data_IF_869105124432
#
_entry.id   IF_869105124432
#
_cell.length_a   1.000
_cell.length_b   1.000
_cell.length_c   1.000
_cell.angle_alpha   90.00
_cell.angle_beta   90.00
_cell.angle_gamma   90.00
#
_symmetry.space_group_name_H-M   'P 1'
#
loop_
_entity.id
_entity.type
_entity.pdbx_description
1 polymer ?
#
# COMPACT_ATOMS: atom_id res chain seq x y z
N UNK A 1 0.03 -17.74 -0.55
CA UNK A 1 -0.96 -17.42 0.13
C UNK A 1 -1.87 -16.41 -1.29
N UNK A 2 -1.98 -15.77 -1.89
CA UNK A 2 -2.88 -14.52 -3.03
C UNK A 2 -3.43 -15.02 -3.58
N UNK A 3 -2.97 -16.46 -4.24
CA UNK A 3 -3.33 -17.69 -4.87
C UNK A 3 -3.92 -19.21 -4.30
N UNK A 4 -4.29 -18.59 -3.17
CA UNK A 4 -4.36 -20.03 -2.11
C UNK A 4 -3.52 -21.14 -1.89
N UNK A 5 -2.57 -21.08 -2.40
CA UNK A 5 -1.28 -22.33 -2.38
C UNK A 5 -0.83 -22.05 -0.52
N UNK A 6 -1.09 -21.66 0.56
CA UNK A 6 -0.82 -21.66 1.44
C UNK A 6 -0.50 -23.35 1.88
N UNK A 7 0.58 -23.44 2.49
CA UNK A 7 0.67 -25.01 3.10
C UNK A 7 -0.72 -25.64 3.99
N UNK A 8 -1.05 -26.66 3.51
CA UNK A 8 -2.02 -27.85 4.21
C UNK A 8 -1.15 -28.35 5.54
N UNK A 9 -2.48 -29.33 6.26
CA UNK A 9 -2.04 -30.14 7.18
C UNK A 9 -0.73 -30.97 6.86
N UNK A 10 -0.33 -31.05 5.19
CA UNK A 10 0.68 -32.37 5.54
C UNK A 10 2.32 -30.81 4.43
N UNK A 11 1.75 -30.18 4.70
CA UNK A 11 2.53 -28.94 4.13
C UNK A 11 2.96 -28.89 2.69
N UNK A 12 1.77 -29.26 1.70
CA UNK A 12 1.68 -29.11 1.02
C UNK A 12 0.72 -27.94 0.00
N UNK A 13 1.19 -27.58 -1.05
CA UNK A 13 0.44 -26.43 -1.20
C UNK A 13 -1.17 -26.53 -1.52
N UNK A 14 -2.12 -25.55 -1.02
CA UNK A 14 -3.16 -25.89 -1.12
C UNK A 14 -4.09 -26.55 -1.62
N UNK A 15 -4.35 -25.17 -3.12
CA UNK A 15 -5.46 -25.32 -3.58
C UNK A 15 -4.57 -26.10 -5.29
N UNK A 16 -3.00 -26.26 -5.68
CA UNK A 16 -2.41 -26.44 -6.34
C UNK A 16 -2.56 -28.67 -6.21
N UNK A 17 -2.67 -28.86 -4.71
CA UNK A 17 -2.83 -29.98 -4.39
C UNK A 17 -4.16 -30.85 -4.36
N UNK A 18 -5.53 -29.94 -4.87
CA UNK A 18 -6.70 -30.16 -4.62
C UNK A 18 -7.74 -29.95 -3.51
N UNK A 19 -7.15 -28.82 -2.66
CA UNK A 19 -7.68 -28.64 -1.61
C UNK A 19 -9.39 -27.56 -2.49
N UNK A 20 -10.34 -28.30 -1.45
CA UNK A 20 -11.56 -27.71 -1.98
C UNK A 20 -11.95 -26.27 -1.78
N UNK A 21 -11.88 -25.94 -3.22
CA UNK A 21 -12.68 -24.39 -3.28
C UNK A 21 -13.85 -24.19 -3.10
N UNK A 22 -14.55 -22.95 -2.71
CA UNK A 22 -16.09 -22.84 -3.09
C UNK A 22 -15.81 -20.90 -4.06
N UNK A 23 -17.19 -21.06 -4.96
CA UNK A 23 -17.31 -19.90 -5.07
C UNK A 23 -17.97 -18.69 -3.83
N UNK A 24 -17.36 -17.74 -4.03
CA UNK A 24 -17.65 -16.56 -3.11
C UNK A 24 -18.24 -15.13 -3.68
N UNK A 25 -19.79 -15.47 -3.35
CA UNK A 25 -20.96 -14.34 -4.31
C UNK A 25 -19.79 -12.69 -4.41
N UNK A 26 -20.00 -12.47 -2.79
CA UNK A 26 -19.57 -11.04 -2.81
C UNK A 26 -18.12 -10.79 -3.75
N UNK A 27 -16.92 -11.52 -2.89
CA UNK A 27 -15.70 -11.87 -3.98
C UNK A 27 -15.85 -12.25 -5.52
N UNK A 28 -16.77 -12.55 -5.90
CA UNK A 28 -17.34 -12.98 -7.15
C UNK A 28 -15.36 -14.55 -7.69
N UNK A 29 -15.01 -14.83 -7.00
CA UNK A 29 -13.99 -15.61 -7.12
C UNK A 29 -14.12 -16.76 -6.12
N UNK A 30 -13.63 -17.90 -6.42
CA UNK A 30 -13.19 -19.13 -5.37
C UNK A 30 -12.16 -18.64 -4.28
N UNK A 31 -12.74 -19.30 -3.37
CA UNK A 31 -11.59 -18.87 -1.80
C UNK A 31 -11.66 -20.44 -0.91
N UNK A 32 -11.09 -20.83 -0.40
CA UNK A 32 -11.11 -22.13 0.26
C UNK A 32 -12.29 -22.09 0.93
N UNK A 33 -12.83 -23.62 1.26
CA UNK A 33 -13.88 -23.78 1.76
C UNK A 33 -13.55 -23.66 3.22
N UNK A 34 -14.41 -23.22 3.50
CA UNK A 34 -14.76 -22.38 5.14
C UNK A 34 -13.82 -21.10 5.64
N UNK A 35 -13.70 -20.35 4.26
CA UNK A 35 -13.22 -19.40 4.68
C UNK A 35 -14.76 -18.20 4.15
N UNK A 36 -14.47 -17.15 5.34
CA UNK A 36 -15.71 -16.01 5.06
C UNK A 36 -14.83 -14.64 3.75
N UNK A 37 -15.34 -13.27 4.24
CA UNK A 37 -15.00 -12.89 3.85
C UNK A 37 -15.11 -11.26 5.25
N UNK A 38 -14.32 -10.03 5.12
CA UNK A 38 -13.97 -9.13 5.73
C UNK A 38 -14.59 -7.85 4.83
N UNK A 39 -14.75 -6.94 5.44
CA UNK A 39 -14.46 -5.69 5.26
C UNK A 39 -13.61 -4.89 4.82
N UNK A 40 -12.29 -3.68 4.33
CA UNK A 40 -11.84 -3.38 4.88
C UNK A 40 -11.57 -2.64 5.32
N UNK A 41 -12.87 -1.87 5.97
CA UNK A 41 -13.31 -1.15 7.34
C UNK A 41 -13.42 -1.50 8.54
N UNK A 42 -13.23 -2.89 8.76
CA UNK A 42 -13.19 -4.21 9.66
C UNK A 42 -11.63 -4.18 10.15
N UNK A 43 -10.41 -4.12 9.02
CA UNK A 43 -9.57 -4.58 9.43
C UNK A 43 -8.33 -3.73 9.19
N UNK A 44 -9.16 -1.84 8.89
CA UNK A 44 -7.98 -0.68 9.08
C UNK A 44 -8.76 0.40 9.52
N UNK A 45 -7.51 1.01 10.58
CA UNK A 45 -8.04 2.11 10.56
C UNK A 45 -7.63 3.48 9.77
N UNK A 46 -9.05 4.32 9.21
CA UNK A 46 -8.46 5.43 8.29
C UNK A 46 -8.35 6.70 9.10
N UNK A 47 -7.02 7.10 8.56
CA UNK A 47 -6.52 8.36 9.36
C UNK A 47 -6.91 9.49 8.35
N UNK A 48 -7.32 9.70 7.68
CA UNK A 48 -8.12 11.00 6.45
C UNK A 48 -8.21 12.05 7.31
N UNK A 49 -9.06 12.57 8.69
CA UNK A 49 -8.97 13.32 9.39
C UNK A 49 -7.75 14.21 10.25
N UNK A 50 -6.61 13.37 10.00
CA UNK A 50 -5.10 13.83 10.61
C UNK A 50 -4.27 14.71 9.16
N UNK A 51 -5.03 14.82 8.34
CA UNK A 51 -4.39 15.07 6.83
C UNK A 51 -4.46 16.79 6.41
N UNK A 52 -3.49 17.49 6.09
CA UNK A 52 -3.51 18.54 5.89
C UNK A 52 -2.64 18.76 4.43
N UNK A 53 -3.60 19.45 3.35
CA UNK A 53 -3.48 19.66 2.57
C UNK A 53 -2.23 21.22 2.19
N UNK A 54 -1.10 21.14 1.92
CA UNK A 54 -0.30 22.08 1.86
C UNK A 54 -0.38 22.80 0.29
N UNK A 55 -0.60 23.68 -0.17
CA UNK A 55 -0.50 24.47 -1.83
C UNK A 55 0.76 24.70 -2.05
N UNK A 56 1.14 24.50 -3.28
CA UNK A 56 2.48 24.82 -3.75
C UNK A 56 3.21 25.77 -2.76
N UNK A 57 2.67 26.63 -2.65
CA UNK A 57 3.25 28.23 -2.25
C UNK A 57 3.49 27.55 -0.39
N UNK A 58 2.81 27.08 0.00
CA UNK A 58 2.89 26.78 1.69
C UNK A 58 4.43 25.89 1.71
N UNK A 59 3.95 24.84 0.57
CA UNK A 59 4.96 24.00 0.59
C UNK A 59 6.71 24.81 0.51
N UNK A 60 7.02 25.38 -0.59
CA UNK A 60 7.53 26.53 -0.97
C UNK A 60 8.01 27.18 0.42
N UNK A 61 7.44 27.26 1.62
CA UNK A 61 8.06 28.25 2.76
C UNK A 61 8.33 27.16 3.43
N UNK A 62 8.17 25.70 3.53
CA UNK A 62 8.40 24.56 4.63
C UNK A 62 8.94 23.27 3.91
N UNK A 63 10.00 23.74 2.98
CA UNK A 63 10.94 22.79 2.03
C UNK A 63 11.95 22.39 3.27
N UNK A 64 12.01 21.07 3.07
CA UNK A 64 12.75 19.66 3.89
C UNK A 64 13.10 18.80 3.35
N UNK A 65 13.45 17.56 3.65
CA UNK A 65 13.54 16.14 3.87
C UNK A 65 12.18 15.02 3.56
N UNK A 66 11.26 15.74 4.28
CA UNK A 66 10.35 14.32 4.98
C UNK A 66 9.22 14.60 3.74
N UNK A 67 9.42 13.30 2.90
CA UNK A 67 8.37 13.57 1.76
C UNK A 67 7.06 13.58 2.08
N UNK A 68 6.35 14.38 1.05
CA UNK A 68 4.93 14.75 0.91
C UNK A 68 4.52 13.79 -0.18
N UNK A 69 3.24 13.42 0.50
CA UNK A 69 2.74 12.40 -0.45
C UNK A 69 1.40 12.66 -0.84
N UNK A 70 1.49 12.36 -2.18
CA UNK A 70 -0.15 12.29 -3.17
C UNK A 70 -0.49 11.51 -2.93
N UNK A 71 -1.83 11.21 -4.36
CA UNK A 71 -2.19 10.06 -4.68
C UNK A 71 -1.57 9.09 -5.14
N UNK A 72 -0.21 9.51 -5.94
CA UNK A 72 0.27 8.66 -6.88
C UNK A 72 1.67 8.36 -6.16
N UNK A 73 2.50 9.30 -5.45
CA UNK A 73 3.87 9.45 -5.37
C UNK A 73 4.09 10.38 -4.11
N UNK A 74 5.49 10.48 -3.88
CA UNK A 74 5.98 11.79 -3.51
C UNK A 74 5.98 12.73 -4.86
N UNK A 75 5.16 14.14 -4.52
CA UNK A 75 4.87 15.14 -4.42
C UNK A 75 6.24 16.53 -4.28
N UNK A 76 6.61 16.16 -3.26
CA UNK A 76 7.27 16.93 -2.78
C UNK A 76 8.22 16.83 -1.18
N UNK A 77 9.04 17.92 -0.50
CA UNK A 77 9.78 17.58 0.38
C UNK A 77 9.28 18.58 1.11
N UNK A 78 8.76 18.33 2.63
CA UNK A 78 8.87 19.59 3.94
C UNK A 78 9.31 19.12 4.97
N UNK A 79 9.35 20.43 5.92
CA UNK A 79 10.61 19.95 7.36
C UNK A 79 9.76 19.74 7.88
N UNK A 80 8.52 19.05 8.57
CA UNK A 80 7.49 18.50 9.80
C UNK A 80 7.03 17.40 9.31
N UNK A 81 6.39 16.77 9.69
CA UNK A 81 5.45 15.39 9.40
C UNK A 81 4.16 15.47 10.21
N UNK A 82 3.55 14.39 9.73
CA UNK A 82 1.94 14.55 10.06
C UNK A 82 1.85 13.05 11.02
N UNK A 83 2.42 11.67 10.24
CA UNK A 83 2.67 10.85 10.42
C UNK A 83 4.08 9.90 10.42
N UNK A 84 3.97 9.37 11.63
CA UNK A 84 5.58 8.74 12.16
C UNK A 84 4.85 7.66 12.25
N UNK A 85 5.11 6.08 11.44
CA UNK A 85 4.78 4.86 11.64
C UNK A 85 4.69 4.04 10.33
N UNK A 86 4.01 2.79 10.40
CA UNK A 86 3.59 2.37 9.18
C UNK A 86 2.16 2.06 8.47
N UNK A 87 1.89 2.95 7.38
CA UNK A 87 0.70 2.94 6.88
C UNK A 87 0.71 2.67 5.03
N UNK A 88 -0.39 2.47 4.69
CA UNK A 88 -0.99 1.98 3.34
C UNK A 88 -1.79 2.90 2.69
N UNK A 89 -1.11 3.86 1.78
CA UNK A 89 -2.25 5.12 1.21
C UNK A 89 -2.36 4.57 -0.09
N UNK A 90 -4.17 4.47 -0.08
CA UNK A 90 -4.95 4.35 -0.79
C UNK A 90 -5.09 5.71 -1.66
N UNK A 91 -5.29 5.74 -3.33
CA UNK A 91 -5.60 6.99 -4.15
C UNK A 91 -7.38 7.36 -3.47
N UNK A 92 -7.37 8.04 -3.12
CA UNK A 92 -8.68 9.05 -3.03
C UNK A 92 -9.23 9.70 -4.32
N UNK A 93 -8.93 10.81 -4.66
CA UNK A 93 -9.14 11.43 -6.10
C UNK A 93 -8.13 11.57 -7.43
N UNK A 94 -8.61 11.66 -8.49
CA UNK A 94 -7.44 12.11 -9.41
C UNK A 94 -7.06 10.42 -10.25
N UNK A 95 -6.05 10.30 -10.21
CA UNK A 95 -5.67 8.67 -10.59
C UNK A 95 -6.04 7.78 -9.55
N UNK A 96 -7.48 6.94 -9.58
CA UNK A 96 -7.76 6.51 -8.34
C UNK A 96 -7.34 4.85 -8.17
N UNK A 97 -7.58 4.23 -10.08
CA UNK A 97 -7.00 2.95 -10.25
C UNK A 97 -5.80 2.76 -11.34
N UNK A 98 -5.37 1.99 -11.13
CA UNK A 98 -4.34 1.71 -12.55
C UNK A 98 -5.15 1.10 -13.57
N UNK A 99 -4.86 0.95 -14.75
CA UNK A 99 -5.30 0.36 -16.01
C UNK A 99 -6.32 -0.66 -16.03
N UNK A 100 -5.75 -1.65 -14.79
CA UNK A 100 -6.74 -2.82 -14.82
C UNK A 100 -7.81 -2.53 -13.75
N UNK A 101 -8.07 -1.51 -13.59
CA UNK A 101 -9.03 -0.81 -12.42
C UNK A 101 -8.87 -1.39 -11.05
N UNK A 102 -8.11 -2.23 -10.55
CA UNK A 102 -7.49 -1.94 -9.25
C UNK A 102 -6.81 -0.91 -8.46
N UNK A 103 -6.78 0.04 -7.79
CA UNK A 103 -6.35 0.67 -6.16
C UNK A 103 -5.20 0.76 -6.78
N UNK A 104 -4.71 2.26 -7.25
CA UNK A 104 -3.08 2.62 -6.54
C UNK A 104 -2.95 2.78 -5.34
N UNK A 105 -2.03 1.56 -4.76
CA UNK A 105 -1.94 1.73 -3.01
C UNK A 105 -0.10 2.45 -2.86
N UNK A 106 -0.03 2.81 -2.30
CA UNK A 106 2.00 3.33 -1.58
C UNK A 106 2.06 2.16 -0.72
N UNK A 107 3.13 2.31 -0.20
CA UNK A 107 3.82 1.76 0.96
C UNK A 107 4.54 3.15 1.51
N UNK A 108 3.79 3.79 2.72
CA UNK A 108 4.97 4.42 3.44
C UNK A 108 5.11 3.98 5.08
N UNK A 109 6.37 4.64 5.31
CA UNK A 109 6.84 3.54 6.97
C UNK A 109 8.09 5.51 7.14
N UNK A 110 7.47 5.31 8.48
CA UNK A 110 8.50 6.54 9.10
C UNK A 110 7.93 7.74 9.01
N UNK A 111 8.66 8.98 9.18
CA UNK A 111 8.11 10.45 8.81
C UNK A 111 7.55 10.46 7.77
N UNK A 112 6.12 11.28 7.53
CA UNK A 112 5.98 11.38 6.58
C UNK A 112 4.45 12.33 6.45
N UNK A 113 4.62 13.32 5.19
CA UNK A 113 3.07 14.36 4.99
C UNK A 113 2.00 13.33 4.14
N UNK A 114 1.11 13.79 4.10
CA UNK A 114 0.00 13.00 3.43
C UNK A 114 -1.17 13.82 3.45
N UNK A 115 -1.33 14.33 1.88
CA UNK A 115 -2.44 15.24 1.39
C UNK A 115 -3.86 14.49 1.31
N UNK A 116 -4.80 15.52 1.12
CA UNK A 116 -6.33 14.90 0.77
C UNK A 116 -6.31 14.43 -0.14
N UNK A 117 -5.32 14.03 -1.09
CA UNK A 117 -5.47 12.73 -2.53
C UNK A 117 -5.38 11.73 -2.29
N UNK A 118 -4.95 11.06 -0.94
CA UNK A 118 -5.12 9.80 -0.67
C UNK A 118 -5.43 9.37 0.76
N UNK A 119 -6.12 8.49 0.74
CA UNK A 119 -6.43 7.68 2.05
C UNK A 119 -5.36 7.22 2.72
N UNK A 120 -5.52 7.37 4.63
CA UNK A 120 -4.10 6.58 5.24
C UNK A 120 -4.67 5.74 6.00
N UNK A 121 -4.32 4.39 5.81
CA UNK A 121 -4.72 3.31 6.47
C UNK A 121 -3.64 2.51 7.25
N UNK A 122 -3.70 2.38 8.29
CA UNK A 122 -3.63 1.77 9.27
C UNK A 122 -4.16 0.66 9.57
N UNK A 123 -3.39 -0.65 8.90
CA UNK A 123 -4.00 -2.15 9.14
C UNK A 123 -4.41 -2.84 10.94
N UNK A 124 -4.92 -3.43 10.78
CA UNK A 124 -5.63 -3.80 12.39
C UNK A 124 -5.71 -5.17 12.58
N UNK A 125 -5.89 -5.65 13.43
CA UNK A 125 -6.32 -7.17 13.51
C UNK A 125 -5.51 -8.31 13.03
N UNK A 126 -4.50 -7.97 13.40
CA UNK A 126 -2.97 -8.73 13.00
C UNK A 126 -2.63 -8.69 11.51
N UNK A 127 -3.14 -7.87 11.09
CA UNK A 127 -2.74 -7.31 8.98
C UNK A 127 -1.87 -6.78 9.38
N UNK A 128 -0.87 -7.09 8.64
CA UNK A 128 0.45 -6.22 8.06
C UNK A 128 0.19 -5.50 6.72
N UNK A 129 0.93 -4.05 6.68
CA UNK A 129 0.34 -3.48 5.65
C UNK A 129 1.45 -3.95 4.19
N UNK A 130 2.12 -4.85 4.20
CA UNK A 130 2.24 -5.97 3.44
C UNK A 130 1.24 -6.37 2.70
N UNK A 131 0.79 -7.20 3.58
CA UNK A 131 -0.73 -8.22 3.64
C UNK A 131 -1.83 -7.48 3.00
N UNK A 132 -2.01 -6.20 3.80
CA UNK A 132 -2.97 -4.79 3.30
C UNK A 132 -2.99 -5.04 1.39
N UNK A 133 -1.49 -4.20 1.66
CA UNK A 133 -1.54 -4.37 -0.15
C UNK A 133 -1.54 -5.78 -0.79
N UNK A 134 -1.44 -6.54 -0.54
CA UNK A 134 -1.37 -8.25 -1.27
C UNK A 134 -3.07 -8.44 -1.65
N UNK A 135 -3.82 -8.03 -0.55
CA UNK A 135 -5.14 -8.35 -0.29
C UNK A 135 -5.70 -7.94 -1.39
N UNK A 136 -5.73 -5.93 -1.60
CA UNK A 136 -6.29 -5.02 -2.55
C UNK A 136 -5.71 -5.12 -3.60
N UNK A 137 -4.67 -5.13 -3.69
CA UNK A 137 -3.55 -5.14 -5.38
C UNK A 137 -4.78 -5.83 -6.49
N UNK A 138 -5.41 -7.04 -5.96
CA UNK A 138 -6.45 -7.31 -7.56
C UNK A 138 -7.87 -7.23 -6.85
N UNK A 139 -8.32 -6.55 -6.51
CA UNK A 139 -9.60 -5.73 -6.41
C UNK A 139 -10.12 -5.09 -7.58
N UNK A 140 -10.90 -4.78 -7.84
CA UNK A 140 -11.82 -3.77 -8.84
C UNK A 140 -12.30 -2.82 -8.06
N UNK A 141 -11.75 -1.59 -8.35
CA UNK A 141 -12.52 -0.52 -7.81
C UNK A 141 -13.48 0.29 -8.29
N UNK A 142 -13.61 -0.16 -9.65
CA UNK A 142 -14.32 0.46 -10.93
C UNK A 142 -15.93 0.66 -10.67
N UNK A 143 -16.50 -0.41 -9.64
CA UNK A 143 -18.00 0.19 -9.20
C UNK A 143 -17.87 0.78 -7.77
N UNK A 144 -16.90 1.33 -7.27
CA UNK A 144 -16.75 1.86 -6.24
C UNK A 144 -16.50 3.16 -6.52
N UNK A 145 -15.92 4.05 -7.45
CA UNK A 145 -15.47 5.24 -7.50
C UNK A 145 -16.71 6.09 -7.72
N UNK A 146 -16.83 7.08 -7.44
CA UNK A 146 -17.53 8.27 -7.99
C UNK A 146 -16.79 9.01 -9.40
N UNK A 147 -18.06 9.85 -10.16
CA UNK A 147 -17.27 10.77 -10.84
C UNK A 147 -16.88 10.36 -12.10
N UNK A 148 -17.15 10.91 -13.09
CA UNK A 148 -16.49 10.71 -14.82
C UNK A 148 -15.41 11.53 -15.28
N UNK A 149 -15.45 12.37 -14.83
CA UNK A 149 -14.26 13.33 -15.26
C UNK A 149 -13.47 13.25 -14.03
N UNK A 150 -13.50 13.73 -12.74
CA UNK A 150 -12.69 13.51 -11.59
C UNK A 150 -12.94 12.19 -10.80
N UNK A 151 -12.87 11.27 -11.00
CA UNK A 151 -12.93 9.81 -10.22
C UNK A 151 -12.58 10.13 -8.73
N UNK A 152 -13.60 10.02 -8.08
CA UNK A 152 -13.16 9.79 -6.56
C UNK A 152 -13.46 8.55 -6.25
N UNK A 153 -13.22 7.54 -5.06
CA UNK A 153 -12.97 6.78 -4.26
C UNK A 153 -13.71 7.26 -2.80
N UNK A 154 -14.58 7.38 -2.03
CA UNK A 154 -14.92 7.90 -0.85
C UNK A 154 -14.44 6.66 0.58
N UNK A 155 -14.31 7.77 1.82
CA UNK A 155 -13.90 6.84 2.76
C UNK A 155 -15.07 5.68 2.68
N UNK A 156 -16.47 5.76 2.62
CA UNK A 156 -17.40 4.89 2.82
C UNK A 156 -17.61 3.89 1.85
N UNK A 157 -17.15 4.14 0.60
CA UNK A 157 -17.15 2.86 -0.23
C UNK A 157 -15.89 2.36 -0.58
N UNK A 158 -14.97 2.62 0.01
CA UNK A 158 -13.23 2.07 -0.03
C UNK A 158 -13.58 1.50 1.57
N UNK A 159 -14.07 1.80 2.77
CA UNK A 159 -14.38 0.41 3.47
C UNK A 159 -15.31 -0.47 3.65
N UNK A 160 -16.14 -0.51 2.21
CA UNK A 160 -16.77 -1.63 1.73
C UNK A 160 -16.11 -2.50 1.03
N UNK A 161 -15.78 -2.26 0.54
CA UNK A 161 -14.33 -3.16 -0.12
C UNK A 161 -14.08 -4.48 0.76
N UNK A 162 -14.58 -5.69 -0.09
CA UNK A 162 -14.29 -7.13 0.56
C UNK A 162 -13.08 -7.86 0.16
N UNK A 163 -12.41 -8.11 1.39
CA UNK A 163 -11.08 -8.98 0.92
C UNK A 163 -11.31 -10.96 1.83
N UNK A 164 -10.78 -11.60 1.43
CA UNK A 164 -11.10 -12.52 1.99
C UNK A 164 -10.29 -12.84 3.26
N UNK A 165 -11.51 -13.48 4.70
CA UNK A 165 -11.01 -13.70 5.39
C UNK A 165 -10.29 -14.71 6.06
N UNK A 166 -8.96 -14.11 6.34
CA UNK A 166 -7.69 -15.54 6.68
C UNK A 166 -7.68 -15.95 7.96
N UNK A 167 -7.72 -17.26 8.02
CA UNK A 167 -7.92 -17.88 9.46
C UNK A 167 -7.01 -17.44 9.98
N UNK A 168 -7.11 -17.12 11.81
CA UNK A 168 -5.90 -16.53 13.01
C UNK A 168 -5.07 -17.13 12.62
N UNK A 169 -4.67 -18.39 12.34
CA UNK A 169 -3.22 -19.11 12.41
C UNK A 169 -2.70 -19.48 11.64
N UNK A 170 -3.06 -19.30 10.03
CA UNK A 170 -2.56 -18.93 8.67
C UNK A 170 -1.99 -17.26 8.73
N UNK A 171 -3.02 -16.50 9.15
CA UNK A 171 -2.52 -14.89 9.20
C UNK A 171 -1.43 -14.79 10.17
N UNK A 172 -0.97 -15.57 10.98
CA UNK A 172 0.00 -15.37 12.17
C UNK A 172 1.39 -16.26 10.75
N UNK A 173 1.03 -16.84 10.51
CA UNK A 173 2.30 -17.32 9.37
C UNK A 173 2.37 -16.55 8.41
N UNK A 174 1.40 -16.48 7.64
CA UNK A 174 1.69 -15.35 6.38
C UNK A 174 2.32 -13.93 7.01
N UNK A 175 2.13 -13.18 7.89
CA UNK A 175 2.66 -11.94 8.52
C UNK A 175 4.20 -12.15 9.10
N UNK A 176 4.69 -13.22 9.75
CA UNK A 176 6.13 -13.94 9.96
C UNK A 176 6.97 -13.77 8.65
N UNK A 177 6.26 -13.99 7.41
CA UNK A 177 7.00 -14.47 6.41
C UNK A 177 7.17 -13.20 5.72
N UNK A 178 5.58 -12.66 5.00
CA UNK A 178 5.94 -11.30 4.63
C UNK A 178 6.81 -9.94 5.73
N UNK A 179 6.82 -10.13 6.48
CA UNK A 179 7.67 -9.02 7.34
C UNK A 179 9.07 -9.26 7.22
N UNK A 180 9.93 -10.10 7.02
CA UNK A 180 10.96 -10.56 6.50
C UNK A 180 11.29 -9.74 4.84
N UNK A 181 10.29 -9.83 4.11
CA UNK A 181 9.77 -9.52 2.72
C UNK A 181 9.87 -7.92 2.86
N UNK A 182 8.90 -7.60 3.85
CA UNK A 182 8.95 -5.81 3.57
C UNK A 182 9.86 -5.46 4.38
N UNK A 183 10.52 -5.71 5.20
CA UNK A 183 11.92 -5.00 5.64
C UNK A 183 12.84 -4.98 4.82
N UNK A 184 13.15 -6.02 4.08
CA UNK A 184 14.15 -6.40 2.87
C UNK A 184 13.61 -5.68 1.98
N UNK A 185 12.44 -5.19 0.86
CA UNK A 185 11.97 -3.99 0.23
C UNK A 185 11.94 -2.93 1.06
N UNK A 186 11.91 -2.08 1.99
CA UNK A 186 12.49 -1.07 2.35
C UNK A 186 13.83 -0.63 2.72
N UNK A 187 14.66 -1.92 3.01
CA UNK A 187 15.92 -1.50 3.29
C UNK A 187 16.57 -1.69 1.68
N UNK A 188 16.16 -2.08 0.51
CA UNK A 188 16.40 -2.01 -0.67
C UNK A 188 16.01 -0.48 -1.40
N UNK A 189 14.82 -0.09 -1.20
CA UNK A 189 14.50 1.38 -1.18
C UNK A 189 15.25 2.32 -1.05
N UNK A 190 15.25 2.14 0.47
CA UNK A 190 16.69 3.23 1.47
C UNK A 190 17.62 3.05 0.72
N UNK A 191 18.76 1.65 0.22
CA UNK A 191 19.81 1.92 -0.53
C UNK A 191 19.81 2.67 -2.06
N UNK A 192 18.52 2.11 -2.47
CA UNK A 192 18.61 2.61 -3.88
C UNK A 192 18.44 4.27 -3.80
N UNK A 193 17.84 5.21 -3.23
CA UNK A 193 17.58 6.45 -2.96
C UNK A 193 19.20 6.60 -2.55
N UNK A 194 19.79 5.97 -1.43
CA UNK A 194 21.22 6.39 -1.62
C UNK A 194 22.15 6.25 -2.57
N UNK A 195 22.12 5.23 -2.96
CA UNK A 195 23.01 5.51 -4.46
C UNK A 195 22.45 6.35 -5.38
N UNK A 196 21.46 6.36 -5.47
CA UNK A 196 20.84 7.72 -6.45
C UNK A 196 21.59 8.74 -6.25
N UNK A 197 21.22 9.12 -4.85
CA UNK A 197 22.14 10.54 -4.51
C UNK A 197 23.87 10.45 -4.33
N UNK A 198 24.69 9.41 -4.50
CA UNK A 198 25.82 9.15 -4.36
C UNK A 198 26.25 9.44 -5.85
N UNK A 199 25.17 8.87 -6.77
CA UNK A 199 25.72 9.13 -8.06
C UNK A 199 25.35 10.33 -8.54
N UNK A 200 24.33 11.21 -8.24
CA UNK A 200 23.92 12.42 -8.76
C UNK A 200 24.71 13.37 -8.14
N UNK A 201 25.62 13.09 -7.25
CA UNK A 201 26.67 14.03 -6.26
C UNK A 201 27.86 13.55 -7.41
N UNK A 202 28.36 12.49 -7.27
CA UNK A 202 29.25 12.29 -8.29
C UNK A 202 29.57 12.33 -9.57
N UNK A 203 28.19 12.60 -10.53
CA UNK A 203 28.35 12.50 -11.78
C UNK A 203 29.20 13.62 -12.07
N UNK A 204 28.44 14.93 -11.93
CA UNK A 204 29.31 16.57 -11.85
C UNK A 204 31.03 16.55 -11.61
N UNK A 205 31.59 15.49 -10.47
CA UNK A 205 32.63 15.83 -10.14
C UNK A 205 33.37 14.85 -11.14
N UNK A 206 33.48 13.63 -11.84
CA UNK A 206 33.71 12.79 -12.43
C UNK A 206 33.46 13.87 -13.91
N UNK A 207 32.76 14.16 -14.23
CA UNK A 207 32.57 15.12 -15.69
C UNK A 207 33.58 16.20 -16.12
N UNK A 208 33.68 16.80 -14.33
CA UNK A 208 34.75 17.94 -14.06
C UNK A 208 36.21 17.86 -14.00
N UNK A 209 36.33 16.57 -14.16
CA UNK A 209 37.71 15.56 -13.76
C UNK A 209 38.35 16.06 -12.61
N UNK A 210 37.18 16.45 -11.63
CA UNK A 210 37.36 16.16 -10.09
C UNK A 210 38.05 15.24 -8.96
N UNK A 211 37.32 14.15 -9.94
CA UNK A 211 37.22 12.69 -9.63
C UNK A 211 38.31 11.91 -10.88
N UNK A 212 39.19 11.10 -10.52
CA UNK A 212 39.73 9.80 -11.08
C UNK A 212 39.46 8.49 -10.94
N UNK A 213 38.74 7.99 -11.85
CA UNK A 213 38.78 6.28 -11.74
C UNK A 213 39.99 5.83 -11.81
#
# INVERSE_FOLDING_TARGET
FVQFDFPDQNGKPYKSSGGKMVCNPELKREIPEGWGVEKLGDITICHDSKRVPLSSNDRELVKGKIPYYGATGIMDYVNDYIFDGDYVLMAEDGSVMTEKGTPILQRISGKNWVNNHAHVLEPVKNHSCKLLMMLLKDVSVMKIKTGSIQMKINQENMNKIVVPAIPLELLFEINQKLEVIDKQQLNLIEENKQLTQLRDWLLPMLMNGQVKV
#
